data_IF_136815269488
#
_entry.id   IF_136815269488
#
_cell.length_a   1.000
_cell.length_b   1.000
_cell.length_c   1.000
_cell.angle_alpha   90.00
_cell.angle_beta   90.00
_cell.angle_gamma   90.00
#
_symmetry.space_group_name_H-M   'P 1'
#
loop_
_entity.id
_entity.type
_entity.pdbx_description
1 polymer ?
#
# COMPACT_ATOMS: atom_id res chain seq x y z
N UNK A 1 15.39 -0.84 10.96
CA UNK A 1 15.59 -2.45 10.22
C UNK A 1 14.45 -2.55 9.20
N UNK A 2 14.89 -2.50 7.83
CA UNK A 2 13.72 -1.71 6.95
C UNK A 2 13.30 -3.42 6.52
N UNK A 3 11.59 -3.32 6.36
CA UNK A 3 11.05 -4.29 6.22
C UNK A 3 11.00 -4.58 4.40
N UNK A 4 11.21 -5.93 4.13
CA UNK A 4 10.67 -5.90 2.40
C UNK A 4 9.65 -6.17 2.29
N UNK A 5 8.84 -5.87 1.10
CA UNK A 5 7.54 -6.57 0.71
C UNK A 5 7.36 -6.43 -0.83
N UNK A 6 5.98 -7.49 -1.07
CA UNK A 6 6.04 -6.92 -2.47
C UNK A 6 4.89 -6.00 -2.72
N UNK A 7 5.26 -5.18 -4.12
CA UNK A 7 4.57 -4.59 -4.47
C UNK A 7 4.37 -4.41 -6.09
N UNK A 8 2.86 -4.78 -6.71
CA UNK A 8 2.07 -4.53 -7.73
C UNK A 8 2.92 -3.76 -8.38
N UNK A 9 3.79 -4.29 -9.73
CA UNK A 9 3.67 -2.62 -11.24
C UNK A 9 2.46 -3.40 -12.06
N UNK A 10 1.42 -2.50 -11.71
CA UNK A 10 0.26 -2.60 -12.66
C UNK A 10 0.96 -2.42 -13.92
N UNK A 11 1.47 -1.86 -14.34
CA UNK A 11 2.27 -1.75 -16.37
C UNK A 11 2.77 -3.27 -16.35
N UNK A 12 3.69 -3.76 -15.44
CA UNK A 12 4.38 -5.29 -15.72
C UNK A 12 3.54 -6.18 -15.35
N UNK A 13 2.63 -6.25 -14.79
CA UNK A 13 1.68 -7.36 -14.41
C UNK A 13 2.60 -7.80 -13.45
N UNK A 14 3.72 -7.61 -12.82
CA UNK A 14 4.81 -8.68 -11.72
C UNK A 14 4.84 -8.13 -10.68
N UNK A 15 5.38 -8.84 -9.56
CA UNK A 15 5.61 -8.01 -7.73
C UNK A 15 7.04 -7.75 -8.39
N UNK A 16 7.03 -6.76 -7.58
CA UNK A 16 8.80 -5.99 -7.44
C UNK A 16 8.83 -6.08 -5.89
N UNK A 17 10.22 -6.06 -5.43
CA UNK A 17 10.44 -5.94 -4.29
C UNK A 17 10.45 -4.22 -3.67
N UNK A 18 9.56 -4.10 -2.72
CA UNK A 18 9.50 -2.94 -2.04
C UNK A 18 9.62 -2.36 -0.66
N UNK A 19 10.46 -1.68 -0.39
CA UNK A 19 11.39 -0.85 0.66
C UNK A 19 10.49 -0.24 1.81
N UNK A 20 9.26 -0.87 2.51
CA UNK A 20 8.51 -0.70 3.71
C UNK A 20 8.89 0.74 4.05
N UNK A 21 8.58 2.07 4.34
CA UNK A 21 8.83 3.19 5.76
C UNK A 21 8.33 2.45 6.72
N UNK A 22 9.10 2.90 7.81
CA UNK A 22 8.97 3.17 9.02
C UNK A 22 7.78 3.74 9.60
N UNK A 23 7.31 3.19 10.92
CA UNK A 23 5.78 3.03 10.88
C UNK A 23 4.55 3.02 10.25
N UNK A 24 4.54 1.90 9.47
CA UNK A 24 3.57 1.12 8.58
C UNK A 24 3.30 0.08 8.94
N UNK A 25 2.32 0.24 10.57
CA UNK A 25 1.82 -1.23 11.10
C UNK A 25 0.85 -1.91 9.54
N UNK A 26 0.68 -2.91 9.80
CA UNK A 26 -0.23 -3.92 8.90
C UNK A 26 -1.77 -3.91 9.42
N UNK A 27 -1.66 -3.97 10.80
CA UNK A 27 -2.66 -4.14 12.00
C UNK A 27 -2.50 -2.83 13.20
N UNK A 28 -3.08 -2.45 13.36
CA UNK A 28 -3.35 -1.49 14.27
C UNK A 28 -4.98 -1.44 15.56
N UNK A 29 -4.80 -1.65 16.34
CA UNK A 29 -5.57 -1.36 17.28
C UNK A 29 -6.38 0.08 17.38
N UNK A 30 -5.36 0.97 17.59
CA UNK A 30 -5.26 2.12 17.76
C UNK A 30 -5.87 3.21 16.61
N UNK A 31 -7.22 3.61 15.81
CA UNK A 31 -7.57 3.90 14.43
C UNK A 31 -6.94 5.63 14.61
N UNK A 32 -6.74 6.24 15.64
CA UNK A 32 -6.36 7.29 15.83
C UNK A 32 -4.41 7.64 16.09
N UNK A 33 -4.07 6.47 15.57
CA UNK A 33 -2.71 6.59 15.73
C UNK A 33 -1.95 6.67 14.31
N UNK A 34 -1.09 7.69 14.38
CA UNK A 34 0.14 8.78 13.08
C UNK A 34 0.45 7.50 12.60
N UNK A 35 0.95 7.04 11.39
CA UNK A 35 1.70 6.21 10.48
C UNK A 35 2.03 7.21 9.71
N UNK A 36 2.88 6.63 8.78
CA UNK A 36 3.12 6.72 7.64
C UNK A 36 2.12 5.86 6.06
N UNK A 37 2.20 6.79 5.22
CA UNK A 37 1.34 6.26 4.24
C UNK A 37 2.68 5.28 3.48
N UNK A 38 2.41 3.72 3.40
CA UNK A 38 3.23 2.81 2.67
C UNK A 38 3.64 3.12 1.39
N UNK A 39 3.04 4.43 0.31
CA UNK A 39 3.87 4.50 -0.53
C UNK A 39 4.50 6.04 -0.66
N UNK A 40 3.90 6.88 -0.08
CA UNK A 40 4.37 8.17 -0.24
C UNK A 40 4.84 8.67 0.93
N UNK A 41 4.64 8.16 1.70
CA UNK A 41 5.47 8.77 3.36
C UNK A 41 4.83 9.88 4.32
N UNK A 42 3.34 10.05 3.53
CA UNK A 42 2.91 11.15 4.43
C UNK A 42 2.49 10.48 4.94
N UNK A 43 1.92 11.11 6.58
CA UNK A 43 1.27 10.73 8.24
C UNK A 43 -0.04 11.32 7.63
N UNK A 44 -0.47 9.95 8.02
CA UNK A 44 -2.11 9.87 8.43
C UNK A 44 -2.72 9.41 9.50
N UNK A 45 -3.90 9.26 9.90
CA UNK A 45 -4.19 8.30 11.17
C UNK A 45 -4.72 7.43 10.27
N UNK A 46 -4.15 5.95 11.17
CA UNK A 46 -5.04 4.35 10.66
C UNK A 46 -5.61 3.92 10.12
N UNK A 47 -6.73 4.91 10.88
CA UNK A 47 -8.50 4.51 10.62
C UNK A 47 -9.13 5.61 9.40
N UNK A 48 -8.01 6.37 9.11
CA UNK A 48 -8.30 6.76 7.42
C UNK A 48 -7.62 6.61 6.74
N UNK A 49 -7.13 5.35 6.65
CA UNK A 49 -6.07 4.96 5.86
C UNK A 49 -7.11 3.81 5.02
N UNK A 50 -5.95 3.07 3.98
CA UNK A 50 -7.06 2.37 3.03
C UNK A 50 -5.91 1.29 2.69
N UNK A 51 -6.56 -0.40 2.45
CA UNK A 51 -5.54 -1.26 2.24
C UNK A 51 -5.27 -1.06 0.92
N UNK A 52 -3.91 -0.77 0.73
CA UNK A 52 -3.13 -1.20 -0.62
C UNK A 52 -3.90 -2.49 -1.76
N UNK A 53 -3.68 -1.92 -2.47
CA UNK A 53 -4.40 -2.87 -3.87
C UNK A 53 -2.90 -3.37 -4.44
N UNK A 54 -1.99 -2.60 -3.95
CA UNK A 54 -0.35 -2.67 -4.85
C UNK A 54 0.87 -3.02 -4.06
N UNK A 55 0.93 -2.75 -2.28
CA UNK A 55 1.87 -3.26 -1.78
C UNK A 55 1.60 -3.84 -0.60
N UNK A 56 1.71 -5.40 -0.73
CA UNK A 56 1.33 -6.40 -0.02
C UNK A 56 2.19 -7.24 0.48
N UNK A 57 2.06 -7.88 1.95
CA UNK A 57 2.54 -8.57 2.29
C UNK A 57 3.16 -9.96 1.35
N UNK A 58 3.94 -11.22 2.06
CA UNK A 58 3.79 -12.50 1.37
C UNK A 58 2.63 -12.90 1.14
N UNK A 59 1.75 -12.72 1.79
CA UNK A 59 -0.30 -13.09 2.09
C UNK A 59 -0.69 -12.90 1.12
N UNK A 60 -0.44 -11.49 0.73
CA UNK A 60 -1.40 -10.71 -0.43
C UNK A 60 -2.07 -9.37 0.65
N UNK A 61 -1.82 -9.46 1.68
CA UNK A 61 -2.67 -8.30 3.08
C UNK A 61 -1.82 -6.90 2.34
N UNK A 62 -2.52 -6.30 1.81
CA UNK A 62 -2.20 -4.28 1.28
C UNK A 62 -1.85 -3.60 3.23
N UNK A 63 -1.03 -2.93 2.71
CA UNK A 63 -0.39 -1.73 3.58
C UNK A 63 -1.02 -0.87 3.68
N UNK A 64 -1.23 -0.02 4.57
CA UNK A 64 -2.23 1.17 4.93
C UNK A 64 -1.52 2.13 3.72
N UNK A 65 -2.27 2.99 2.89
CA UNK A 65 -2.12 3.97 2.33
C UNK A 65 -2.97 5.01 2.41
N UNK A 66 -3.07 5.97 2.38
CA UNK A 66 -3.47 7.55 1.61
C UNK A 66 -4.22 7.42 1.01
N UNK A 67 -5.38 7.90 1.30
CA UNK A 67 -6.97 7.90 0.23
C UNK A 67 -6.20 8.31 -1.63
N UNK A 68 -5.04 9.83 -1.32
CA UNK A 68 -4.50 10.10 -3.10
C UNK A 68 -3.84 8.82 -3.56
N UNK A 69 -3.21 7.79 -2.88
CA UNK A 69 -2.41 6.60 -3.18
C UNK A 69 -3.29 5.48 -3.62
N UNK A 70 -4.44 5.47 -2.82
CA UNK A 70 -5.07 4.87 -3.04
C UNK A 70 -6.26 4.62 -4.13
N UNK A 71 -6.63 6.22 -4.78
CA UNK A 71 -7.09 6.80 -5.86
C UNK A 71 -6.65 6.09 -6.95
N UNK A 72 -5.36 6.49 -7.12
CA UNK A 72 -3.84 6.30 -7.99
C UNK A 72 -3.93 4.48 -8.54
N UNK A 73 -3.97 3.97 -7.31
CA UNK A 73 -4.17 2.74 -7.37
C UNK A 73 -4.97 1.48 -8.14
N UNK A 74 -6.64 2.29 -7.83
CA UNK A 74 -7.74 2.28 -8.86
C UNK A 74 -7.46 3.09 -9.89
N UNK A 75 -7.38 3.52 -9.94
CA UNK A 75 -6.65 4.16 -11.77
C UNK A 75 -6.15 3.41 -12.27
N UNK A 76 -4.56 3.21 -11.56
CA UNK A 76 -3.74 1.95 -12.12
C UNK A 76 -4.33 0.73 -12.60
N UNK A 77 -5.38 0.52 -11.58
CA UNK A 77 -5.90 -1.25 -11.86
C UNK A 77 -6.98 -0.86 -12.83
N UNK A 78 -7.85 -0.28 -13.11
CA UNK A 78 -8.42 -0.14 -14.47
C UNK A 78 -7.88 0.17 -15.73
N UNK A 79 -6.68 1.18 -15.32
CA UNK A 79 -5.97 1.37 -16.59
C UNK A 79 -5.49 0.24 -17.89
N UNK A 80 -4.62 -0.77 -16.51
CA UNK A 80 -3.97 -1.67 -16.99
C UNK A 80 -4.60 -3.14 -16.53
N UNK A 81 -5.87 -3.52 -16.30
CA UNK A 81 -6.48 -4.58 -16.39
C UNK A 81 -7.13 -5.52 -17.71
N UNK A 82 -6.11 -6.32 -17.85
CA UNK A 82 -6.30 -7.13 -19.13
C UNK A 82 -7.32 -7.80 -18.63
N UNK A 83 -8.23 -8.27 -19.08
CA UNK A 83 -9.30 -9.08 -18.84
C UNK A 83 -8.54 -10.59 -19.48
N UNK A 84 -8.21 -10.99 -18.56
CA UNK A 84 -7.60 -12.47 -18.33
C UNK A 84 -8.86 -13.15 -18.58
#
# INVERSE_FOLDING_TARGET
>A
MSIIVKKWNFKKQEYEDYELPEDCPLICHNMEQIINCANCRKKTKFGKSYSSKAIHNEYGFGYPVCEECYKKELENERKYKEYV
#
